data_IF_714847679829
#
_entry.id   IF_714847679829
#
_cell.length_a   1.000
_cell.length_b   1.000
_cell.length_c   1.000
_cell.angle_alpha   90.00
_cell.angle_beta   90.00
_cell.angle_gamma   90.00
#
_symmetry.space_group_name_H-M   'P 1'
#
loop_
_entity.id
_entity.type
_entity.pdbx_description
1 polymer ?
#
# COMPACT_ATOMS: atom_id res chain seq x y z
N UNK A 1 -17.95 6.82 -9.36
CA UNK A 1 -16.80 8.03 -9.22
C UNK A 1 -16.19 7.76 -10.11
N UNK A 2 -15.64 9.04 -10.54
CA UNK A 2 -14.72 9.62 -12.41
C UNK A 2 -13.34 9.19 -11.76
N UNK A 3 -13.15 8.38 -12.82
CA UNK A 3 -11.53 7.70 -12.48
C UNK A 3 -10.57 9.22 -12.72
N UNK A 4 -9.56 9.19 -12.12
CA UNK A 4 -8.41 10.02 -12.19
C UNK A 4 -8.39 10.25 -13.34
N UNK A 5 -7.93 9.50 -14.13
CA UNK A 5 -7.43 9.20 -15.47
C UNK A 5 -8.27 10.63 -16.34
N UNK A 6 -9.32 9.39 -16.30
CA UNK A 6 -11.21 9.52 -17.10
C UNK A 6 -11.17 11.64 -16.76
N UNK A 7 -11.20 11.67 -15.75
CA UNK A 7 -11.32 13.22 -15.28
C UNK A 7 -9.93 13.92 -15.49
N UNK A 8 -9.23 13.39 -15.92
CA UNK A 8 -8.11 14.78 -16.25
C UNK A 8 -8.08 14.84 -18.09
N UNK A 9 -8.80 13.44 -18.39
CA UNK A 9 -8.87 14.18 -19.91
C UNK A 9 -10.26 14.53 -20.36
N UNK A 10 -11.07 14.66 -19.38
CA UNK A 10 -12.42 15.49 -19.67
C UNK A 10 -12.65 17.11 -18.91
N UNK A 11 -11.52 17.02 -17.98
CA UNK A 11 -11.68 18.15 -16.67
C UNK A 11 -10.76 19.22 -17.23
N UNK A 12 -11.05 20.72 -17.45
CA UNK A 12 -10.07 21.57 -17.41
C UNK A 12 -9.81 22.77 -15.97
N UNK A 13 -8.39 23.26 -16.17
CA UNK A 13 -8.31 24.37 -15.57
C UNK A 13 -8.26 23.42 -14.02
N UNK A 14 -8.17 21.81 -13.64
CA UNK A 14 -7.66 20.89 -12.62
C UNK A 14 -6.61 21.72 -12.20
N UNK A 15 -6.45 21.72 -10.63
CA UNK A 15 -5.67 22.69 -9.79
C UNK A 15 -5.35 21.60 -9.11
N UNK A 16 -6.10 20.67 -8.15
CA UNK A 16 -5.91 19.79 -7.63
C UNK A 16 -6.72 18.52 -7.86
N UNK A 17 -6.55 17.17 -7.16
CA UNK A 17 -7.22 16.41 -6.84
C UNK A 17 -7.15 15.70 -6.00
N UNK A 18 -8.20 15.43 -4.76
CA UNK A 18 -8.61 15.43 -3.73
C UNK A 18 -8.96 14.18 -3.48
N UNK A 19 -8.42 12.69 -3.07
CA UNK A 19 -8.40 11.18 -2.53
C UNK A 19 -8.99 11.08 -1.15
N UNK A 20 -10.04 11.67 -0.90
CA UNK A 20 -10.61 11.56 0.38
C UNK A 20 -10.84 10.21 0.87
N UNK A 21 -10.50 9.54 1.77
CA UNK A 21 -10.53 8.46 2.25
C UNK A 21 -10.95 8.78 4.39
N UNK A 22 -11.79 7.99 4.70
CA UNK A 22 -12.10 7.75 5.88
C UNK A 22 -11.72 6.41 6.89
N UNK A 23 -11.41 6.67 7.64
CA UNK A 23 -10.83 5.53 8.44
C UNK A 23 -10.54 4.36 7.12
N UNK A 24 -9.48 4.50 6.52
CA UNK A 24 -8.73 4.18 5.91
C UNK A 24 -9.69 3.50 4.73
N UNK A 25 -10.82 3.88 4.05
CA UNK A 25 -11.55 3.68 3.28
C UNK A 25 -12.13 4.95 2.25
N UNK A 26 -11.64 4.74 0.96
CA UNK A 26 -11.74 5.94 0.11
C UNK A 26 -12.95 6.33 -0.36
N UNK A 27 -13.86 7.49 0.36
CA UNK A 27 -15.18 7.90 0.18
C UNK A 27 -15.15 8.54 -0.71
N UNK A 28 -14.39 9.61 -1.29
CA UNK A 28 -14.77 10.76 -2.46
C UNK A 28 -13.51 10.91 -3.53
N UNK A 29 -13.79 11.40 -4.33
CA UNK A 29 -12.49 12.47 -5.34
C UNK A 29 -13.14 13.71 -5.34
N UNK A 30 -12.54 14.85 -4.68
CA UNK A 30 -13.13 15.97 -5.07
C UNK A 30 -11.74 17.12 -5.78
N UNK A 31 -12.52 17.56 -7.15
CA UNK A 31 -11.67 18.28 -7.92
C UNK A 31 -11.60 19.85 -7.91
N UNK A 32 -10.44 20.09 -7.58
CA UNK A 32 -10.13 21.55 -7.43
C UNK A 32 -9.98 22.00 -8.87
N UNK A 33 -11.17 23.24 -9.12
CA UNK A 33 -11.30 23.87 -10.84
C UNK A 33 -10.50 25.15 -10.35
N UNK A 34 -9.56 25.83 -10.95
CA UNK A 34 -9.00 27.12 -10.60
C UNK A 34 -9.38 27.92 -12.38
N UNK A 35 -10.37 29.01 -12.62
CA UNK A 35 -10.44 30.47 -13.16
C UNK A 35 -8.60 30.30 -13.74
N UNK A 36 -8.52 29.92 -15.45
CA UNK A 36 -7.42 29.90 -15.87
C UNK A 36 -6.39 29.33 -15.30
N UNK A 37 -6.13 28.34 -14.82
CA UNK A 37 -5.36 27.25 -14.11
C UNK A 37 -4.47 26.47 -15.37
N UNK A 38 -3.16 26.91 -15.49
CA UNK A 38 -2.51 26.16 -16.71
C UNK A 38 -1.53 25.25 -16.30
N UNK A 39 -0.89 24.90 -15.25
CA UNK A 39 -0.04 24.36 -14.28
C UNK A 39 -0.21 22.72 -14.73
N UNK A 40 0.06 22.22 -14.07
CA UNK A 40 0.21 20.58 -14.42
C UNK A 40 -0.83 20.44 -12.71
N UNK A 41 -1.77 19.81 -12.34
CA UNK A 41 -2.20 19.18 -11.81
C UNK A 41 -1.50 18.58 -10.51
N UNK A 42 -2.15 19.09 -8.70
CA UNK A 42 -1.73 17.61 -7.91
C UNK A 42 -2.47 16.63 -7.45
N UNK A 43 -1.93 15.81 -7.16
CA UNK A 43 -3.05 14.57 -5.99
C UNK A 43 -2.54 15.15 -4.57
N UNK A 44 -3.75 14.98 -4.03
CA UNK A 44 -3.61 14.93 -2.74
C UNK A 44 -4.55 14.06 -2.14
N UNK A 45 -3.73 12.83 -1.57
CA UNK A 45 -4.44 12.15 -0.97
C UNK A 45 -4.09 12.09 0.43
N UNK A 46 -6.07 11.93 1.33
CA UNK A 46 -5.99 12.86 2.36
C UNK A 46 -6.72 10.79 3.36
N UNK A 47 -6.83 10.99 4.13
CA UNK A 47 -7.15 10.13 5.37
C UNK A 47 -7.61 10.33 6.55
N UNK A 48 -8.67 10.75 6.37
CA UNK A 48 -9.57 11.39 7.80
C UNK A 48 -9.82 10.50 9.24
N UNK A 49 -8.52 10.33 9.96
CA UNK A 49 -8.44 9.37 11.35
C UNK A 49 -9.36 10.17 12.82
N UNK A 50 -9.89 9.38 13.45
CA UNK A 50 -11.07 9.79 14.38
C UNK A 50 -9.93 10.78 15.27
N UNK A 51 -8.68 10.96 15.26
CA UNK A 51 -7.78 12.03 16.08
C UNK A 51 -7.13 13.22 14.97
N UNK A 52 -6.90 13.00 13.60
CA UNK A 52 -5.83 13.38 13.12
C UNK A 52 -6.26 13.09 11.77
N UNK A 53 -5.99 14.40 10.68
CA UNK A 53 -5.81 14.43 9.30
C UNK A 53 -4.58 13.61 8.71
N UNK A 54 -4.65 13.13 8.27
CA UNK A 54 -2.71 12.60 7.45
C UNK A 54 -2.97 13.19 5.88
N UNK A 55 -2.28 14.10 5.41
CA UNK A 55 -2.33 14.26 4.01
C UNK A 55 -1.09 13.96 2.79
N UNK A 56 -0.90 13.40 1.96
CA UNK A 56 0.44 14.21 0.80
C UNK A 56 -0.26 14.18 -0.32
N UNK A 57 0.89 15.25 -0.55
CA UNK A 57 0.57 15.57 -2.15
C UNK A 57 1.35 14.77 -3.12
N UNK A 58 1.13 14.55 -4.27
CA UNK A 58 2.06 13.85 -5.22
C UNK A 58 1.71 14.84 -6.65
N UNK A 59 2.75 15.32 -7.19
CA UNK A 59 2.51 16.27 -8.48
C UNK A 59 2.89 15.40 -9.64
N UNK A 60 1.85 15.96 -10.65
CA UNK A 60 1.88 14.75 -11.38
C UNK A 60 3.10 14.99 -12.59
N UNK A 61 3.22 16.07 -12.84
CA UNK A 61 4.77 16.45 -13.18
C UNK A 61 5.72 16.09 -13.05
N UNK A 62 5.72 15.53 -11.88
CA UNK A 62 7.22 15.24 -11.40
C UNK A 62 7.49 13.96 -11.93
N UNK A 63 8.83 13.31 -12.31
CA UNK A 63 8.84 11.75 -12.97
C UNK A 63 9.53 11.65 -11.63
N UNK A 64 8.78 10.90 -10.26
CA UNK A 64 8.95 9.89 -9.68
C UNK A 64 9.90 9.00 -9.72
N UNK A 65 10.75 8.63 -8.94
CA UNK A 65 12.14 7.04 -9.32
C UNK A 65 11.50 6.28 -7.85
N UNK A 66 11.16 4.72 -8.38
CA UNK A 66 11.20 3.94 -7.11
C UNK A 66 12.49 3.08 -6.67
N UNK A 67 13.05 2.91 -5.91
CA UNK A 67 13.99 2.25 -5.28
C UNK A 67 13.53 0.66 -4.93
N UNK A 68 14.13 -0.42 -5.33
CA UNK A 68 13.71 -1.47 -5.22
C UNK A 68 14.53 -2.06 -3.91
N UNK A 69 13.86 -3.32 -3.20
CA UNK A 69 15.10 -4.01 -2.24
C UNK A 69 14.22 -5.41 -1.89
N UNK A 70 14.84 -6.56 -1.67
CA UNK A 70 14.22 -7.65 -0.91
C UNK A 70 13.48 -7.23 0.09
N UNK A 71 12.59 -7.90 1.17
CA UNK A 71 12.43 -7.62 2.41
C UNK A 71 13.60 -7.37 3.21
N UNK A 72 13.11 -6.22 4.27
CA UNK A 72 13.97 -5.46 5.32
C UNK A 72 13.49 -5.59 6.46
N UNK A 73 14.01 -5.06 7.77
CA UNK A 73 13.48 -5.02 8.83
C UNK A 73 12.06 -4.55 8.99
N UNK A 74 11.44 -3.52 8.30
CA UNK A 74 9.90 -3.10 8.46
C UNK A 74 9.20 -2.98 7.03
N UNK A 75 8.06 -3.31 7.29
CA UNK A 75 6.93 -3.45 6.46
C UNK A 75 6.31 -2.37 6.11
N UNK A 76 6.09 -1.69 4.93
CA UNK A 76 5.07 -0.90 5.20
C UNK A 76 3.70 -0.60 4.04
N UNK A 77 2.31 -0.43 4.61
CA UNK A 77 1.30 -0.58 3.14
C UNK A 77 0.62 0.51 3.45
N UNK A 78 0.41 1.26 2.64
CA UNK A 78 -0.18 2.74 2.25
C UNK A 78 -1.74 2.21 2.76
N UNK A 79 -2.27 3.51 2.80
CA UNK A 79 -3.32 3.51 3.20
C UNK A 79 -4.38 3.90 1.65
N UNK A 80 -5.26 4.30 1.86
CA UNK A 80 -6.58 3.59 1.04
C UNK A 80 -6.01 4.97 -0.20
N UNK A 81 -5.95 6.08 0.42
CA UNK A 81 -6.05 6.93 -0.39
C UNK A 81 -4.65 7.48 -1.08
N UNK A 82 -3.82 6.82 -0.62
CA UNK A 82 -2.39 6.78 -1.47
C UNK A 82 -2.01 5.43 -2.31
N UNK A 83 -2.84 4.71 -2.33
CA UNK A 83 -3.10 3.18 -3.18
C UNK A 83 -4.10 3.71 -4.33
N UNK A 84 -5.15 4.56 -3.89
CA UNK A 84 -6.24 5.19 -5.10
C UNK A 84 -5.41 6.13 -5.39
N UNK A 85 -4.64 6.49 -5.49
CA UNK A 85 -3.64 7.58 -6.20
C UNK A 85 -3.06 7.35 -7.15
N UNK A 86 -2.89 5.81 -7.27
CA UNK A 86 -1.56 5.53 -8.04
C UNK A 86 -0.21 5.72 -8.17
N UNK A 87 -0.18 6.72 -7.16
CA UNK A 87 1.45 7.44 -7.17
C UNK A 87 2.35 6.28 -6.65
N UNK A 88 2.91 5.05 -6.87
CA UNK A 88 3.30 3.89 -6.19
C UNK A 88 4.67 3.97 -6.20
N UNK A 89 5.36 4.98 -7.15
CA UNK A 89 6.73 5.52 -7.31
C UNK A 89 6.81 6.66 -6.24
N UNK A 90 5.83 7.73 -6.26
CA UNK A 90 5.82 8.70 -5.44
C UNK A 90 6.16 8.41 -4.18
N UNK A 91 5.25 7.46 -3.57
CA UNK A 91 4.97 6.94 -2.33
C UNK A 91 7.00 6.51 -1.88
N UNK A 92 7.36 5.41 -2.55
CA UNK A 92 9.36 5.62 -2.47
C UNK A 92 9.69 6.41 -2.26
N UNK A 93 9.72 7.14 -3.33
CA UNK A 93 10.76 8.96 -3.00
C UNK A 93 9.83 9.93 -1.93
N UNK A 94 9.37 9.93 -1.18
CA UNK A 94 8.62 10.74 -0.68
C UNK A 94 8.86 10.48 0.66
N UNK A 95 8.66 8.71 1.00
CA UNK A 95 9.27 8.56 2.34
C UNK A 95 10.00 7.46 2.21
N UNK A 96 11.04 7.84 1.43
CA UNK A 96 12.52 7.00 1.19
C UNK A 96 12.47 5.05 1.65
N UNK A 97 11.08 4.74 0.86
CA UNK A 97 11.16 3.73 1.37
C UNK A 97 11.85 2.98 -0.14
N UNK A 98 12.06 1.62 -0.01
CA UNK A 98 12.21 0.62 -1.41
C UNK A 98 10.73 -0.16 -1.21
N UNK A 99 10.49 -0.06 -2.67
CA UNK A 99 9.46 -1.30 -2.91
C UNK A 99 9.94 -2.86 -3.20
N UNK A 100 9.11 -3.80 -2.56
CA UNK A 100 9.26 -5.50 -2.52
C UNK A 100 9.43 -5.73 -3.87
N UNK A 101 8.60 -5.60 -4.99
CA UNK A 101 8.07 -5.38 -6.41
C UNK A 101 7.34 -4.42 -6.97
N UNK A 102 6.86 -3.90 -8.54
CA UNK A 102 6.97 -3.18 -8.70
C UNK A 102 5.21 -3.27 -8.84
N UNK A 103 4.70 -4.41 -8.68
CA UNK A 103 3.31 -4.30 -8.55
C UNK A 103 3.04 -4.92 -7.26
N UNK A 104 3.57 -4.97 -6.25
CA UNK A 104 2.94 -5.42 -4.81
C UNK A 104 2.58 -4.40 -4.10
N UNK A 105 2.54 -2.73 -3.69
CA UNK A 105 2.27 -1.94 -3.73
C UNK A 105 3.09 -1.93 -1.47
N UNK A 106 3.53 -2.50 -1.37
CA UNK A 106 4.15 -2.71 -0.42
C UNK A 106 5.99 -2.42 -0.22
N UNK A 107 6.22 -2.09 0.39
CA UNK A 107 7.56 -1.00 1.01
C UNK A 107 8.49 -1.29 2.06
N UNK A 108 9.77 -1.55 2.13
CA UNK A 108 10.19 -1.44 3.54
C UNK A 108 11.75 -0.71 3.40
N UNK A 109 11.90 -0.68 4.67
CA UNK A 109 13.09 -0.03 5.36
C UNK A 109 13.82 -1.10 6.62
N UNK A 110 15.07 -0.07 6.92
CA UNK A 110 15.74 -1.36 7.96
C UNK A 110 15.59 0.13 9.53
N UNK A 111 15.18 0.90 9.01
CA UNK A 111 15.11 1.89 9.80
C UNK A 111 12.74 2.10 10.13
N UNK A 112 13.01 2.61 11.37
CA UNK A 112 11.24 3.13 11.32
C UNK A 112 11.20 4.77 10.39
N UNK A 113 10.46 4.34 9.70
CA UNK A 113 9.70 6.00 9.06
C UNK A 113 8.89 6.56 9.37
N UNK A 114 8.19 7.85 9.52
CA UNK A 114 7.36 8.19 9.67
C UNK A 114 6.11 8.14 8.49
N UNK A 115 4.99 7.29 8.53
CA UNK A 115 4.76 6.84 7.03
C UNK A 115 2.57 6.60 7.45
N UNK A 116 2.29 7.44 6.12
CA UNK A 116 0.76 7.32 6.33
C UNK A 116 0.42 6.18 5.55
N UNK A 117 -0.28 4.85 6.60
CA UNK A 117 -0.24 3.87 6.48
C UNK A 117 -0.12 3.12 7.59
N UNK A 118 -0.16 1.63 7.45
CA UNK A 118 -0.47 0.53 8.02
C UNK A 118 1.52 0.58 8.36
N UNK A 119 2.27 0.23 9.47
CA UNK A 119 3.22 0.05 9.44
C UNK A 119 3.81 -1.44 10.59
N UNK A 120 4.54 -2.17 10.05
CA UNK A 120 5.02 -3.44 10.83
C UNK A 120 6.46 -4.09 10.84
N UNK A 121 6.71 -4.25 11.54
CA UNK A 121 7.67 -4.91 11.99
C UNK A 121 8.17 -6.15 11.62
N UNK A 122 8.87 -7.17 10.63
CA UNK A 122 8.91 -8.38 9.79
C UNK A 122 9.53 -9.34 10.54
N UNK A 123 9.08 -10.12 11.72
CA UNK A 123 9.28 -11.37 12.62
C UNK A 123 9.71 -12.42 11.61
N UNK A 124 9.55 -12.82 10.64
CA UNK A 124 10.38 -13.96 9.60
C UNK A 124 9.60 -13.61 8.00
N UNK A 125 10.20 -14.02 7.60
CA UNK A 125 10.25 -14.18 5.88
C UNK A 125 10.07 -15.76 5.46
N UNK A 126 9.09 -16.57 4.90
CA UNK A 126 8.56 -17.80 5.05
C UNK A 126 9.03 -17.45 2.86
N UNK A 127 9.65 -18.63 2.43
CA UNK A 127 9.01 -19.20 1.45
C UNK A 127 7.60 -19.72 0.56
N UNK A 128 7.08 -19.43 -0.49
CA UNK A 128 5.81 -19.85 -0.24
C UNK A 128 5.91 -21.30 -0.97
N UNK A 129 6.54 -22.62 0.20
CA UNK A 129 6.44 -23.63 0.17
C UNK A 129 6.18 -24.55 0.70
N UNK A 130 5.07 -25.66 0.67
CA UNK A 130 4.46 -26.32 0.70
C UNK A 130 4.65 -26.69 2.49
N UNK A 131 5.99 -27.61 2.93
CA UNK A 131 6.22 -27.56 4.11
C UNK A 131 6.83 -26.02 5.24
N UNK A 132 7.24 -25.35 4.99
CA UNK A 132 7.15 -24.26 5.65
C UNK A 132 5.74 -23.37 5.80
N UNK A 133 5.11 -23.41 4.74
CA UNK A 133 4.22 -23.21 4.82
C UNK A 133 2.71 -23.76 5.88
N UNK A 134 3.00 -25.34 6.36
CA UNK A 134 2.44 -26.17 7.34
C UNK A 134 3.49 -25.96 8.62
N UNK A 135 4.09 -25.30 8.50
CA UNK A 135 5.17 -25.40 9.98
C UNK A 135 4.58 -23.60 10.79
N UNK A 136 4.64 -22.76 9.93
CA UNK A 136 4.74 -21.51 9.99
C UNK A 136 3.01 -20.47 10.12
N UNK A 137 2.02 -21.49 8.93
CA UNK A 137 0.61 -20.45 8.84
C UNK A 137 -0.24 -21.73 9.32
N UNK A 138 -0.06 -23.02 8.96
CA UNK A 138 -1.59 -23.82 9.17
C UNK A 138 -1.72 -23.44 10.18
N UNK A 139 -3.19 -23.59 10.34
CA UNK A 139 -3.58 -23.68 11.71
C UNK A 139 -3.57 -22.40 13.20
N UNK A 140 -3.36 -21.69 11.86
CA UNK A 140 -3.07 -20.02 12.93
C UNK A 140 -3.75 -19.23 12.97
N UNK A 141 -3.95 -18.25 14.29
CA UNK A 141 -4.67 -17.54 13.99
C UNK A 141 -4.49 -16.45 13.71
N UNK A 142 -4.04 -15.44 12.51
CA UNK A 142 -3.40 -14.20 12.18
C UNK A 142 -4.27 -13.58 10.91
N UNK A 143 -3.82 -12.30 10.34
CA UNK A 143 -4.93 -11.19 10.08
C UNK A 143 -3.71 -11.29 8.52
N UNK A 144 -4.40 -12.19 7.74
CA UNK A 144 -3.87 -12.24 6.06
C UNK A 144 -4.31 -11.56 5.20
N UNK A 145 -3.30 -10.91 4.24
CA UNK A 145 -3.21 -10.07 3.62
C UNK A 145 -2.60 -10.57 2.22
N UNK A 146 -2.73 -10.08 0.97
CA UNK A 146 -2.51 -10.52 -0.21
C UNK A 146 -2.13 -9.01 -1.11
N UNK A 147 -0.82 -9.15 -1.84
CA UNK A 147 -0.56 -7.99 -2.39
C UNK A 147 0.30 -8.58 -4.03
N UNK A 148 -0.04 -8.78 -5.07
CA UNK A 148 0.69 -9.28 -5.79
C UNK A 148 0.97 -10.75 -5.77
N UNK A 149 -0.46 -11.38 -5.65
CA UNK A 149 -0.44 -12.54 -5.27
C UNK A 149 -1.30 -13.53 -5.54
N UNK A 150 -1.24 -14.80 -6.38
CA UNK A 150 -1.98 -15.56 -7.25
C UNK A 150 -3.61 -15.91 -6.58
N UNK A 151 -3.52 -16.35 -5.15
CA UNK A 151 -4.43 -16.61 -4.24
C UNK A 151 -5.09 -15.94 -3.76
N UNK A 152 -6.57 -15.53 -3.27
CA UNK A 152 -7.22 -14.66 -2.75
C UNK A 152 -7.23 -15.36 -1.04
N UNK A 153 -7.60 -14.44 -0.44
CA UNK A 153 -7.75 -14.29 0.77
C UNK A 153 -8.57 -15.86 1.64
N UNK A 154 -9.29 -15.59 1.32
CA UNK A 154 -10.85 -16.43 1.45
C UNK A 154 -9.61 -17.91 1.23
N UNK A 155 -9.06 -18.04 -0.26
CA UNK A 155 -8.64 -19.35 -0.11
C UNK A 155 -7.62 -19.74 0.40
N UNK A 156 -6.48 -18.86 0.99
CA UNK A 156 -5.34 -18.61 1.99
C UNK A 156 -6.10 -19.11 3.01
N UNK A 157 -6.53 -18.86 3.85
CA UNK A 157 -7.46 -19.09 5.16
C UNK A 157 -7.89 -20.29 5.07
N UNK A 158 -9.02 -20.97 3.95
CA UNK A 158 -9.61 -22.26 3.58
C UNK A 158 -8.60 -23.43 4.13
N UNK A 159 -7.33 -22.97 3.17
CA UNK A 159 -6.17 -23.84 2.57
C UNK A 159 -5.30 -24.74 3.77
N UNK A 160 -5.26 -23.52 4.64
CA UNK A 160 -4.13 -23.41 5.50
C UNK A 160 -4.64 -23.64 6.88
N UNK A 161 -6.06 -23.37 6.98
CA UNK A 161 -7.32 -23.50 8.51
C UNK A 161 -6.67 -22.10 9.12
N UNK A 162 -6.42 -21.53 8.48
CA UNK A 162 -6.46 -20.30 9.29
C UNK A 162 -7.45 -19.26 10.05
N UNK A 163 -7.75 -19.00 10.75
CA UNK A 163 -8.47 -18.54 12.06
C UNK A 163 -8.07 -16.60 11.97
N UNK A 164 -9.38 -15.59 11.20
CA UNK A 164 -8.67 -14.29 11.81
C UNK A 164 -8.48 -13.84 13.24
N UNK A 165 -7.75 -12.27 13.38
CA UNK A 165 -7.56 -11.94 14.39
C UNK A 165 -6.14 -12.91 14.97
N UNK A 166 -5.44 -11.81 16.36
CA UNK A 166 -5.00 -11.83 16.89
C UNK A 166 -3.89 -11.17 16.69
N UNK A 167 -2.34 -10.61 16.84
CA UNK A 167 -1.92 -9.91 16.76
C UNK A 167 -1.03 -10.19 15.82
N UNK A 168 -0.27 -11.36 15.25
CA UNK A 168 -0.15 -11.69 14.15
C UNK A 168 -0.37 -11.45 12.71
N UNK A 169 0.62 -10.62 11.62
CA UNK A 169 -0.37 -10.23 10.25
C UNK A 169 0.33 -11.49 9.40
N UNK A 170 0.22 -11.68 8.44
CA UNK A 170 0.37 -12.46 7.53
C UNK A 170 0.09 -11.92 6.04
N UNK A 171 1.59 -11.39 5.29
CA UNK A 171 1.28 -10.77 4.18
C UNK A 171 1.94 -11.89 2.96
N UNK A 172 1.13 -12.31 2.25
CA UNK A 172 1.60 -12.84 1.01
C UNK A 172 1.60 -12.64 -0.37
N UNK A 173 2.68 -11.95 -0.80
CA UNK A 173 3.27 -11.21 -1.52
C UNK A 173 4.53 -11.90 -2.95
N UNK A 174 4.26 -11.03 -3.51
CA UNK A 174 5.82 -11.70 -4.24
C UNK A 174 6.94 -10.50 -4.52
N UNK A 175 8.09 -10.78 -4.22
CA UNK A 175 9.69 -9.76 -3.72
C UNK A 175 9.98 -9.45 -5.20
N UNK A 176 10.91 -9.04 -5.33
CA UNK A 176 11.52 -8.62 -6.59
C UNK A 176 12.70 -9.27 -7.24
N UNK A 177 12.66 -10.57 -6.50
CA UNK A 177 13.35 -11.88 -7.57
C UNK A 177 11.76 -12.23 -7.68
N UNK A 178 10.95 -11.77 -8.21
CA UNK A 178 9.73 -12.95 -8.95
C UNK A 178 9.19 -13.72 -8.39
N UNK A 179 9.71 -14.16 -6.50
CA UNK A 179 9.61 -15.03 -5.71
C UNK A 179 8.46 -15.20 -4.71
N UNK A 180 7.15 -16.44 -4.79
CA UNK A 180 6.21 -16.10 -3.84
C UNK A 180 6.82 -16.51 -2.39
N UNK A 181 6.53 -15.47 -1.71
CA UNK A 181 7.00 -14.89 0.10
C UNK A 181 5.93 -14.83 0.73
N UNK A 182 5.92 -15.25 2.14
CA UNK A 182 5.01 -14.53 3.11
C UNK A 182 5.76 -14.15 4.33
N UNK A 183 5.57 -12.99 4.63
CA UNK A 183 6.23 -12.11 5.82
C UNK A 183 5.17 -11.96 6.70
N UNK A 184 5.70 -12.92 7.98
CA UNK A 184 5.18 -12.52 8.85
C UNK A 184 5.35 -11.59 9.98
N UNK A 185 4.40 -10.63 10.42
CA UNK A 185 4.60 -9.79 10.97
C UNK A 185 3.96 -8.86 12.53
N UNK A 186 4.47 -8.38 13.08
CA UNK A 186 4.16 -7.50 14.06
C UNK A 186 3.21 -6.22 13.62
N UNK A 187 2.39 -5.72 14.43
CA UNK A 187 2.15 -4.22 13.94
C UNK A 187 3.11 -3.22 15.00
N UNK A 188 3.84 -1.89 14.77
CA UNK A 188 4.18 -1.50 15.52
C UNK A 188 3.28 0.23 15.59
#
# INVERSE_FOLDING_TARGET
>A
ILDIQAGLNELKNVASIHIVAVENEVKELLWEIKKSFNDSPKIIAVNLEKQQIVSTSIELSKNYQATYSLPKKYLYEPNASLLKSGGFEAVSELFALDKLHQHSHLYTADEIKDFQGRRFEITQEIPFQKNDLKKYVQNQKMNVTTRNFPLKVEDIKKKYKISDGGTLFAFFTTNLKNEKIVLLCTKI
#
